data_IF_507021170456
#
_entry.id   IF_507021170456
#
_cell.length_a   1.000
_cell.length_b   1.000
_cell.length_c   1.000
_cell.angle_alpha   90.00
_cell.angle_beta   90.00
_cell.angle_gamma   90.00
#
_symmetry.space_group_name_H-M   'P 1'
#
loop_
_entity.id
_entity.type
_entity.pdbx_description
1 polymer ?
#
# COMPACT_ATOMS: atom_id res chain seq x y z
N UNK A 1 24.96 -10.35 -18.34
CA UNK A 1 23.91 -10.11 -19.68
C UNK A 1 22.52 -10.22 -19.41
N UNK A 2 22.30 -11.06 -18.05
CA UNK A 2 20.69 -11.49 -17.89
C UNK A 2 19.75 -10.09 -17.52
N UNK A 3 20.48 -9.23 -16.60
CA UNK A 3 19.71 -7.73 -16.69
C UNK A 3 19.44 -7.00 -17.51
N UNK A 4 19.96 -6.96 -18.90
CA UNK A 4 19.98 -5.67 -19.88
C UNK A 4 18.34 -6.67 -20.61
N UNK A 5 18.71 -7.77 -20.87
CA UNK A 5 17.12 -7.89 -21.50
C UNK A 5 15.88 -7.65 -20.47
N UNK A 6 15.81 -7.57 -19.26
CA UNK A 6 15.10 -7.21 -18.37
C UNK A 6 14.46 -5.95 -18.88
N UNK A 7 15.73 -5.11 -18.88
CA UNK A 7 15.33 -3.33 -18.99
C UNK A 7 15.18 -3.75 -20.31
N UNK A 8 15.34 -3.52 -21.09
CA UNK A 8 15.00 -3.84 -22.84
C UNK A 8 13.26 -3.97 -22.86
N UNK A 9 13.20 -5.34 -22.54
CA UNK A 9 11.73 -5.77 -22.13
C UNK A 9 10.91 -4.40 -21.62
N UNK A 10 11.57 -3.90 -20.57
CA UNK A 10 10.73 -2.75 -19.72
C UNK A 10 11.10 -1.65 -20.67
N UNK A 11 11.29 -1.60 -21.45
CA UNK A 11 11.60 -0.36 -21.92
C UNK A 11 11.08 -0.19 -23.40
N UNK A 12 10.61 -1.53 -24.30
CA UNK A 12 9.97 -1.89 -24.97
C UNK A 12 8.77 -1.56 -24.55
N UNK A 13 7.99 -1.97 -23.30
CA UNK A 13 7.12 -2.13 -22.57
C UNK A 13 6.54 -0.73 -22.50
N UNK A 14 6.88 0.04 -22.21
CA UNK A 14 7.03 1.92 -22.13
C UNK A 14 6.95 2.69 -23.91
N UNK A 15 7.69 2.17 -24.23
CA UNK A 15 7.23 3.26 -25.94
C UNK A 15 6.86 2.43 -26.58
N UNK A 16 5.90 0.69 -26.33
CA UNK A 16 4.44 0.71 -27.00
C UNK A 16 3.08 1.07 -26.24
N UNK A 17 3.47 1.69 -25.39
CA UNK A 17 2.36 2.76 -24.66
C UNK A 17 2.31 4.29 -24.93
N UNK A 18 3.30 4.78 -25.53
CA UNK A 18 3.35 6.26 -26.15
C UNK A 18 2.18 6.14 -27.61
N UNK A 19 1.68 5.15 -27.89
CA UNK A 19 1.01 5.30 -29.22
C UNK A 19 -0.43 5.27 -28.91
N UNK A 20 -0.37 4.31 -27.72
CA UNK A 20 -2.14 4.23 -27.15
C UNK A 20 -2.40 5.46 -26.49
N UNK A 21 -1.79 6.76 -26.05
CA UNK A 21 -2.43 7.72 -25.87
C UNK A 21 -2.64 8.60 -26.86
N UNK A 22 -2.24 8.27 -27.87
CA UNK A 22 -2.98 9.48 -28.99
C UNK A 22 -4.06 9.32 -29.70
N UNK A 23 -4.63 7.49 -29.27
CA UNK A 23 -5.47 7.21 -30.17
C UNK A 23 -6.92 6.98 -29.05
N UNK A 24 -6.75 8.09 -28.08
CA UNK A 24 -8.08 8.48 -27.08
C UNK A 24 -8.96 9.50 -27.95
N UNK A 25 -9.77 8.87 -28.98
CA UNK A 25 -10.66 9.63 -29.38
C UNK A 25 -12.00 9.55 -28.24
N UNK A 26 -12.31 11.10 -28.83
CA UNK A 26 -12.82 12.12 -27.81
C UNK A 26 -14.25 11.03 -27.79
N UNK A 27 -14.32 10.13 -26.72
CA UNK A 27 -15.82 9.62 -26.91
C UNK A 27 -17.05 10.23 -26.21
N UNK A 28 -18.26 10.62 -26.76
CA UNK A 28 -18.86 11.52 -26.61
C UNK A 28 -19.49 11.85 -25.18
N UNK A 29 -19.70 13.00 -24.50
CA UNK A 29 -19.73 13.41 -23.37
C UNK A 29 -20.11 12.31 -22.10
N UNK A 30 -20.37 11.19 -22.40
CA UNK A 30 -21.08 10.63 -20.87
C UNK A 30 -19.88 9.12 -21.24
N UNK A 31 -18.83 9.00 -21.15
CA UNK A 31 -18.18 7.66 -21.31
C UNK A 31 -16.47 8.39 -20.13
N UNK A 32 -16.54 8.14 -19.26
CA UNK A 32 -15.07 7.65 -18.47
C UNK A 32 -14.03 7.79 -19.24
N UNK A 33 -13.30 8.10 -19.46
CA UNK A 33 -12.11 7.89 -20.04
C UNK A 33 -11.56 6.22 -19.58
N UNK A 34 -11.25 5.24 -20.94
CA UNK A 34 -11.17 3.82 -20.67
C UNK A 34 -10.14 3.84 -19.63
N UNK A 35 -8.97 4.58 -19.89
CA UNK A 35 -7.47 4.34 -19.13
C UNK A 35 -7.33 5.69 -18.71
N UNK A 36 -6.50 5.81 -17.64
CA UNK A 36 -5.86 6.68 -16.78
C UNK A 36 -5.09 6.25 -15.93
N UNK A 37 -3.96 7.22 -15.56
CA UNK A 37 -2.64 6.86 -14.71
C UNK A 37 -2.43 7.81 -14.37
N UNK A 38 -1.54 7.98 -13.03
CA UNK A 38 -1.82 9.00 -12.43
C UNK A 38 -0.90 8.40 -11.12
N UNK A 39 -0.04 9.57 -10.20
CA UNK A 39 0.50 9.63 -8.79
C UNK A 39 -0.20 9.78 -7.48
N UNK A 40 -0.02 9.44 -6.49
CA UNK A 40 -0.56 9.67 -5.44
C UNK A 40 0.24 9.54 -4.43
N UNK A 41 -0.16 10.78 -3.20
CA UNK A 41 0.67 10.55 -2.35
C UNK A 41 -0.26 10.84 -1.00
N UNK A 42 0.21 10.53 0.03
CA UNK A 42 -0.47 10.74 1.85
C UNK A 42 0.16 10.14 2.83
N UNK A 43 -0.47 9.90 3.61
CA UNK A 43 -0.31 9.52 4.90
C UNK A 43 -0.89 8.22 5.35
N UNK A 44 -0.28 7.50 5.67
CA UNK A 44 -0.54 5.90 6.34
C UNK A 44 -1.06 6.19 7.53
N UNK A 45 -1.86 6.05 8.39
CA UNK A 45 -1.85 5.81 9.59
C UNK A 45 -2.19 4.49 10.29
N UNK A 46 -1.36 3.96 10.98
CA UNK A 46 -0.91 2.49 10.68
C UNK A 46 -1.16 2.10 12.48
N UNK A 47 -1.72 0.96 12.35
CA UNK A 47 -1.35 0.33 14.11
C UNK A 47 -1.19 -1.43 13.96
N UNK A 48 -0.12 -1.93 14.46
CA UNK A 48 0.02 -3.25 14.40
C UNK A 48 -0.21 -3.62 15.72
N UNK A 49 -1.16 -4.72 15.46
CA UNK A 49 -2.12 -5.69 16.55
C UNK A 49 -1.47 -6.93 16.93
N UNK A 50 -0.69 -7.09 18.32
CA UNK A 50 -0.16 -8.27 18.86
C UNK A 50 0.22 -7.84 20.58
N UNK A 51 0.14 -8.73 20.85
CA UNK A 51 0.10 -8.67 22.62
C UNK A 51 1.62 -7.72 22.90
N UNK A 52 2.39 -7.78 22.27
CA UNK A 52 4.21 -7.37 22.16
C UNK A 52 3.83 -5.89 21.60
N UNK A 53 2.96 -5.23 21.19
CA UNK A 53 2.93 -3.98 20.98
C UNK A 53 2.15 -3.11 21.69
N UNK A 54 2.42 -2.01 21.66
CA UNK A 54 1.64 -0.50 22.56
C UNK A 54 0.26 -0.26 21.54
N UNK A 55 -0.59 -0.35 22.20
CA UNK A 55 -2.06 0.19 21.33
C UNK A 55 -1.80 1.54 20.93
N UNK A 56 -1.89 1.99 19.69
CA UNK A 56 -2.07 3.36 19.15
C UNK A 56 -1.62 3.27 17.88
N UNK A 57 -1.97 4.32 17.03
CA UNK A 57 -1.82 4.98 15.90
C UNK A 57 -0.79 5.75 15.55
N UNK A 58 0.00 4.98 14.38
CA UNK A 58 1.41 5.58 14.07
C UNK A 58 1.18 6.37 12.43
N UNK A 59 1.36 7.88 12.53
CA UNK A 59 1.52 8.36 11.18
C UNK A 59 2.76 8.31 10.05
N UNK A 60 2.57 7.72 9.26
CA UNK A 60 3.95 7.53 8.24
C UNK A 60 3.21 8.23 6.89
N UNK A 61 4.58 8.41 5.78
CA UNK A 61 4.23 8.59 4.93
C UNK A 61 4.22 7.76 4.02
N UNK A 62 2.91 7.46 2.67
CA UNK A 62 2.61 7.08 1.40
C UNK A 62 2.78 7.46 0.09
N UNK A 63 3.45 6.73 -0.52
CA UNK A 63 3.20 7.42 -2.35
C UNK A 63 3.39 6.19 -2.95
N UNK A 64 2.97 6.48 -4.65
CA UNK A 64 3.14 5.67 -5.34
C UNK A 64 2.09 6.00 -6.89
N UNK A 65 2.03 5.20 -7.49
CA UNK A 65 1.63 5.26 -9.09
C UNK A 65 0.39 4.16 -9.23
N UNK A 66 -0.43 4.96 -9.79
CA UNK A 66 -1.84 4.13 -10.50
C UNK A 66 -1.91 4.23 -11.94
N UNK A 67 -2.67 3.18 -12.40
CA UNK A 67 -3.54 2.93 -13.58
C UNK A 67 -4.95 2.53 -13.28
N UNK A 68 -5.65 3.48 -13.63
CA UNK A 68 -7.24 2.95 -14.12
C UNK A 68 -7.66 2.37 -15.35
N UNK A 69 -8.62 1.38 -15.36
CA UNK A 69 -9.07 0.76 -16.71
C UNK A 69 -10.38 0.54 -16.17
N UNK A 70 -11.30 1.65 -17.41
CA UNK A 70 -12.52 1.75 -17.44
C UNK A 70 -13.35 1.11 -18.41
N UNK A 71 -13.41 -0.59 -17.63
CA UNK A 71 -14.54 -1.54 -18.42
C UNK A 71 -15.90 -1.14 -19.08
N UNK A 72 -16.34 -0.72 -17.71
CA UNK A 72 -17.75 0.50 -18.00
C UNK A 72 -17.77 1.23 -17.22
N UNK A 73 -19.61 1.78 -17.72
CA UNK A 73 -19.96 2.91 -16.46
C UNK A 73 -19.83 3.19 -15.36
N UNK A 74 -19.71 1.81 -14.56
CA UNK A 74 -19.98 1.55 -13.49
C UNK A 74 -18.57 0.37 -13.22
N UNK A 75 -18.11 0.26 -13.76
CA UNK A 75 -16.81 -1.12 -13.33
C UNK A 75 -15.45 -0.31 -13.82
N UNK A 76 -14.38 -0.58 -12.90
CA UNK A 76 -12.87 -0.38 -13.69
C UNK A 76 -12.04 -1.14 -12.61
N UNK A 77 -10.70 -1.48 -12.89
CA UNK A 77 -9.92 -2.10 -12.25
C UNK A 77 -8.95 -0.99 -11.74
N UNK A 78 -8.02 -1.20 -10.87
CA UNK A 78 -7.04 0.00 -10.55
C UNK A 78 -5.60 -0.78 -9.95
N UNK A 79 -4.93 -1.35 -10.45
CA UNK A 79 -3.88 -1.75 -9.77
C UNK A 79 -2.56 -0.74 -9.84
N UNK A 80 -2.33 -0.61 -8.90
CA UNK A 80 -1.24 0.05 -8.39
C UNK A 80 -0.25 -0.54 -7.67
N UNK A 81 0.90 0.65 -7.56
CA UNK A 81 2.65 0.23 -7.06
C UNK A 81 2.88 1.92 -6.13
N UNK A 82 3.11 1.29 -4.66
CA UNK A 82 2.90 2.17 -3.68
C UNK A 82 4.21 1.87 -2.67
N UNK A 83 4.75 2.79 -2.31
CA UNK A 83 5.74 3.04 -1.18
C UNK A 83 5.10 3.23 0.35
N UNK A 84 5.15 2.53 1.17
CA UNK A 84 4.24 2.50 2.41
C UNK A 84 5.08 2.12 3.62
N UNK A 85 5.10 3.04 4.13
CA UNK A 85 6.18 3.30 5.50
C UNK A 85 5.05 2.99 6.39
N UNK A 86 4.96 1.68 8.08
CA UNK A 86 4.60 1.16 8.54
C UNK A 86 5.16 1.67 10.30
N UNK A 87 4.95 2.50 10.94
CA UNK A 87 5.89 2.17 12.50
C UNK A 87 5.01 1.13 13.50
N UNK A 88 5.81 0.94 14.32
CA UNK A 88 4.71 0.03 15.49
C UNK A 88 6.04 0.12 16.88
N UNK A 89 5.37 0.43 17.75
CA UNK A 89 6.05 0.21 18.98
C UNK A 89 5.97 -0.81 20.27
N UNK A 90 6.73 -1.54 20.27
CA UNK A 90 6.88 -2.97 21.41
C UNK A 90 6.30 -1.90 22.75
N UNK A 91 5.43 -2.80 23.41
CA UNK A 91 5.26 -2.82 24.80
C UNK A 91 6.26 -2.87 25.70
N UNK A 92 6.37 -2.27 26.85
CA UNK A 92 7.44 -2.53 27.68
C UNK A 92 7.47 -3.10 29.13
N UNK A 93 6.24 -3.99 28.77
CA UNK A 93 5.92 -5.00 29.26
C UNK A 93 6.98 -6.19 29.58
N UNK A 94 7.19 -5.98 31.34
CA UNK A 94 8.37 -7.10 31.59
C UNK A 94 7.98 -8.80 31.11
N UNK A 95 6.63 -8.97 30.85
CA UNK A 95 6.13 -10.42 30.34
C UNK A 95 6.06 -10.86 29.31
N UNK A 96 6.27 -9.59 28.31
CA UNK A 96 6.53 -10.41 27.34
C UNK A 96 7.82 -11.28 26.60
N UNK A 97 7.58 -12.16 25.53
CA UNK A 97 8.36 -13.49 25.51
C UNK A 97 9.81 -13.03 24.66
N UNK A 98 9.03 -11.64 24.24
CA UNK A 98 10.43 -10.67 23.53
C UNK A 98 11.48 -9.77 24.28
N UNK A 99 11.35 -9.80 25.18
CA UNK A 99 12.49 -9.07 26.58
C UNK A 99 13.47 -9.26 26.56
N UNK A 100 13.99 -10.43 26.30
CA UNK A 100 15.65 -11.00 25.95
C UNK A 100 16.03 -10.79 24.56
N UNK A 101 14.68 -10.12 23.66
CA UNK A 101 15.82 -9.89 22.35
C UNK A 101 16.00 -8.18 22.39
N UNK A 102 15.10 -7.36 23.04
CA UNK A 102 15.80 -6.25 22.92
C UNK A 102 16.63 -5.29 24.60
N UNK A 103 17.72 -4.96 23.71
CA UNK A 103 18.25 -4.19 25.12
C UNK A 103 17.90 -3.20 25.83
N UNK A 104 18.25 -3.03 27.52
CA UNK A 104 17.32 -2.53 28.41
C UNK A 104 17.36 -1.11 27.84
N UNK A 105 15.54 -0.66 27.46
CA UNK A 105 15.65 0.79 27.16
C UNK A 105 13.98 0.94 27.06
N UNK A 106 14.00 2.17 27.59
CA UNK A 106 12.32 2.57 27.97
C UNK A 106 11.09 2.52 26.71
N UNK A 107 11.48 2.77 25.27
CA UNK A 107 10.77 2.28 24.21
C UNK A 107 11.81 1.98 22.77
N UNK A 108 11.10 0.44 22.72
CA UNK A 108 11.46 -0.21 20.73
C UNK A 108 10.75 0.01 19.78
N UNK A 109 10.98 1.08 18.51
CA UNK A 109 10.28 1.10 17.73
C UNK A 109 11.07 0.54 16.59
N UNK A 110 9.91 -0.05 15.90
CA UNK A 110 9.86 -0.78 14.49
C UNK A 110 9.50 0.12 13.30
N UNK A 111 10.26 0.59 12.41
CA UNK A 111 10.22 0.79 10.81
C UNK A 111 9.64 0.11 9.76
N UNK A 112 9.08 -0.36 9.12
CA UNK A 112 8.92 -1.04 7.98
C UNK A 112 8.73 -0.61 6.45
N UNK A 113 9.42 -0.91 5.63
CA UNK A 113 9.22 0.15 4.08
C UNK A 113 8.63 -1.10 3.72
N UNK A 114 7.48 -1.08 2.65
CA UNK A 114 6.98 -1.53 2.00
C UNK A 114 6.90 -1.62 0.71
N UNK A 115 7.16 -2.14 -0.52
CA UNK A 115 6.35 -1.77 -1.81
C UNK A 115 5.15 -2.69 -1.94
N UNK A 116 4.04 -1.89 -1.65
CA UNK A 116 2.79 -2.19 -1.51
C UNK A 116 2.13 -2.60 -3.50
N UNK A 117 1.67 -3.38 -3.72
CA UNK A 117 0.83 -3.90 -4.69
C UNK A 117 -0.63 -4.15 -4.62
N UNK A 118 -1.52 -2.76 -4.62
CA UNK A 118 -2.95 -3.11 -4.71
C UNK A 118 -3.19 -3.60 -5.71
N UNK A 119 -4.72 -4.36 -6.21
CA UNK A 119 -5.21 -4.39 -7.29
C UNK A 119 -6.90 -4.33 -7.16
N UNK A 120 -7.04 -2.80 -7.05
CA UNK A 120 -8.54 -2.70 -6.72
C UNK A 120 -9.69 -2.81 -7.48
N UNK A 121 -10.49 -2.96 -7.33
CA UNK A 121 -12.13 -2.53 -8.33
C UNK A 121 -12.76 -1.20 -7.76
N UNK A 122 -12.94 -0.95 -8.87
CA UNK A 122 -13.38 0.54 -8.75
C UNK A 122 -14.77 0.63 -9.07
N UNK A 123 -16.14 0.77 -7.83
CA UNK A 123 -17.39 1.25 -8.47
C UNK A 123 -18.01 2.65 -8.41
N UNK A 124 -18.60 2.71 -9.73
CA UNK A 124 -18.80 4.61 -9.89
C UNK A 124 -19.99 4.72 -8.49
N UNK A 125 -20.30 5.47 -8.07
CA UNK A 125 -21.39 5.97 -7.10
C UNK A 125 -21.83 6.74 -7.91
N UNK A 126 -23.00 7.19 -8.02
CA UNK A 126 -24.00 7.84 -8.75
C UNK A 126 -23.58 8.83 -9.71
N UNK A 127 -24.90 9.55 -10.64
CA UNK A 127 -24.32 9.75 -11.77
C UNK A 127 -23.58 10.41 -12.19
N UNK A 128 -22.81 10.98 -11.36
CA UNK A 128 -21.15 11.86 -11.54
C UNK A 128 -20.36 11.21 -11.96
N UNK A 129 -20.48 10.16 -11.54
CA UNK A 129 -19.36 9.01 -11.73
C UNK A 129 -17.48 9.52 -11.01
N UNK A 130 -17.99 10.62 -10.42
CA UNK A 130 -16.41 10.90 -9.32
C UNK A 130 -16.36 10.46 -8.36
N UNK A 131 -17.45 9.71 -7.39
CA UNK A 131 -17.43 8.74 -6.61
C UNK A 131 -17.06 7.22 -6.54
N UNK A 132 -15.79 6.66 -6.40
CA UNK A 132 -15.80 5.35 -6.49
C UNK A 132 -16.04 4.72 -4.93
N UNK A 133 -16.36 3.54 -5.20
CA UNK A 133 -16.22 2.52 -3.86
C UNK A 133 -15.12 1.92 -4.49
N UNK A 134 -14.49 1.48 -3.36
CA UNK A 134 -12.83 0.55 -4.27
C UNK A 134 -12.44 -0.68 -3.35
N UNK A 135 -12.35 -1.83 -3.57
CA UNK A 135 -11.68 -2.88 -2.85
C UNK A 135 -11.28 -3.72 -3.36
N UNK A 136 -10.32 -4.61 -2.90
CA UNK A 136 -9.50 -5.39 -3.75
C UNK A 136 -8.00 -6.25 -2.74
N UNK A 137 -7.45 -6.82 -2.97
CA UNK A 137 -6.23 -7.79 -2.36
C UNK A 137 -5.35 -6.48 -2.42
N UNK A 138 -3.93 -6.56 -1.75
CA UNK A 138 -2.83 -5.76 -1.69
C UNK A 138 -1.90 -6.66 -1.43
N UNK A 139 -0.81 -6.84 -1.81
CA UNK A 139 1.11 -7.75 -1.48
C UNK A 139 1.66 -6.58 -1.49
N UNK A 140 1.99 -6.79 0.00
CA UNK A 140 3.26 -5.64 0.53
C UNK A 140 4.40 -6.48 0.47
N UNK A 141 5.39 -6.35 -0.21
CA UNK A 141 6.96 -6.73 -0.01
C UNK A 141 7.62 -5.96 0.73
N UNK A 142 7.93 -6.53 1.90
CA UNK A 142 9.02 -6.02 2.86
C UNK A 142 10.33 -5.71 2.34
N UNK A 143 10.63 -4.03 2.11
CA UNK A 143 11.90 -3.88 1.58
C UNK A 143 12.83 -3.34 2.20
N UNK A 144 12.64 -2.65 3.66
CA UNK A 144 13.69 -2.80 4.82
C UNK A 144 12.59 -2.44 6.15
N UNK A 145 13.74 -3.27 7.05
CA UNK A 145 13.62 -3.01 8.35
C UNK A 145 14.13 -2.50 9.43
N UNK A 146 13.70 -1.25 9.93
CA UNK A 146 14.36 -0.70 11.20
C UNK A 146 14.03 -1.26 12.45
N UNK A 147 14.83 -1.81 13.06
CA UNK A 147 14.11 -2.19 14.88
C UNK A 147 15.63 -1.22 15.82
N UNK A 148 15.07 -0.48 16.25
CA UNK A 148 15.79 0.07 17.37
C UNK A 148 16.12 -0.80 18.22
N UNK A 149 17.48 -0.52 18.86
CA UNK A 149 18.13 -1.33 19.85
C UNK A 149 18.12 -2.57 20.31
N UNK A 150 17.78 -3.27 18.79
CA UNK A 150 18.54 -4.90 19.15
C UNK A 150 19.28 -5.20 20.04
N UNK A 151 19.45 -6.66 20.87
CA UNK A 151 21.06 -6.66 21.42
C UNK A 151 21.70 -7.84 20.92
N UNK A 152 21.24 -7.87 19.19
CA UNK A 152 21.57 -8.98 18.51
C UNK A 152 21.24 -8.78 17.44
N UNK A 153 22.20 -8.63 16.17
CA UNK A 153 21.86 -8.59 14.59
C UNK A 153 20.60 -9.61 14.61
N UNK A 154 19.72 -9.43 14.66
CA UNK A 154 18.94 -10.21 14.32
C UNK A 154 18.23 -9.59 12.72
N UNK A 155 18.29 -10.97 12.04
CA UNK A 155 17.67 -10.22 10.49
C UNK A 155 16.46 -11.31 10.58
N UNK A 156 15.07 -10.40 9.93
CA UNK A 156 13.92 -11.20 9.74
C UNK A 156 13.17 -11.23 11.05
N UNK A 157 13.19 -10.03 11.94
CA UNK A 157 12.27 -9.96 13.10
C UNK A 157 10.33 -10.09 12.36
N UNK A 158 10.31 -9.59 10.83
CA UNK A 158 9.29 -9.23 10.10
C UNK A 158 9.36 -10.74 8.93
N UNK A 159 8.21 -11.26 8.67
CA UNK A 159 7.91 -11.83 7.41
C UNK A 159 8.39 -11.23 6.42
N UNK A 160 9.00 -11.51 4.99
CA UNK A 160 9.41 -10.71 4.08
C UNK A 160 7.94 -10.04 2.68
N UNK A 161 6.83 -10.57 3.13
CA UNK A 161 5.55 -10.57 2.56
C UNK A 161 4.01 -10.30 3.48
N UNK A 162 3.23 -9.57 3.04
CA UNK A 162 2.07 -8.91 3.85
C UNK A 162 0.82 -9.15 2.47
N UNK A 163 0.33 -9.92 2.56
CA UNK A 163 -1.51 -10.24 2.08
C UNK A 163 -2.31 -9.37 2.57
N UNK A 164 -2.57 -8.43 2.46
CA UNK A 164 -4.33 -7.45 3.34
C UNK A 164 -5.43 -7.40 2.13
N UNK A 165 -6.02 -6.37 2.81
CA UNK A 165 -7.68 -6.49 1.84
C UNK A 165 -7.49 -4.57 2.50
N UNK A 166 -7.75 -4.07 0.90
CA UNK A 166 -8.21 -2.67 0.97
C UNK A 166 -9.01 -2.15 0.77
N UNK A 167 -10.02 -1.76 1.47
CA UNK A 167 -11.40 -1.36 1.22
C UNK A 167 -11.92 0.65 1.30
N UNK A 168 -12.25 1.07 0.46
CA UNK A 168 -12.42 2.78 0.70
C UNK A 168 -13.34 3.72 -0.39
N UNK A 169 -12.98 4.73 -0.53
CA UNK A 169 -13.62 5.90 -1.11
C UNK A 169 -12.44 6.74 -1.96
N UNK A 170 -12.47 6.95 -3.05
CA UNK A 170 -12.21 7.61 -4.24
C UNK A 170 -12.60 8.53 -5.16
N UNK A 171 -12.43 9.80 -4.68
CA UNK A 171 -12.92 10.94 -5.42
C UNK A 171 -12.18 11.44 -5.89
N UNK A 172 -13.01 11.42 -7.75
CA UNK A 172 -12.42 11.74 -8.85
C UNK A 172 -12.77 12.84 -9.44
N UNK A 173 -11.81 13.91 -9.80
CA UNK A 173 -12.16 15.11 -10.01
C UNK A 173 -10.99 15.16 -11.19
N UNK A 174 -11.48 16.64 -12.01
CA UNK A 174 -10.63 16.56 -13.31
C UNK A 174 -9.49 16.16 -13.62
N UNK A 175 -8.21 16.53 -12.56
CA UNK A 175 -7.07 16.32 -12.44
C UNK A 175 -6.33 16.15 -11.24
N UNK A 176 -6.97 15.90 -10.50
CA UNK A 176 -7.09 15.69 -8.94
C UNK A 176 -7.95 14.79 -8.19
N UNK A 177 -6.97 13.57 -8.15
CA UNK A 177 -7.83 12.71 -6.71
C UNK A 177 -7.80 12.74 -5.68
N UNK A 178 -8.83 12.12 -4.73
CA UNK A 178 -8.33 12.09 -3.20
C UNK A 178 -9.12 11.13 -3.11
N UNK A 179 -8.55 10.00 -1.54
CA UNK A 179 -8.87 8.34 -1.47
C UNK A 179 -8.48 8.55 -0.08
N UNK A 180 -9.44 7.72 1.14
CA UNK A 180 -9.40 7.48 1.81
C UNK A 180 -9.90 5.95 1.80
N UNK A 181 -9.00 5.08 2.48
CA UNK A 181 -8.77 3.56 2.32
C UNK A 181 -8.54 3.02 4.15
N UNK A 182 -8.97 1.68 4.08
CA UNK A 182 -8.98 1.08 5.17
C UNK A 182 -8.06 -0.07 5.07
N UNK A 183 -7.08 -0.59 5.11
CA UNK A 183 -6.21 -2.09 5.26
C UNK A 183 -6.69 -2.66 6.13
N UNK A 184 -6.30 -3.72 5.99
CA UNK A 184 -6.55 -4.93 7.27
C UNK A 184 -5.59 -5.59 6.60
N UNK A 185 -4.77 -5.90 7.32
CA UNK A 185 -3.71 -7.33 7.01
C UNK A 185 -4.50 -8.73 7.35
N UNK A 186 -4.18 -9.61 6.05
CA UNK A 186 -4.70 -10.80 6.76
C UNK A 186 -3.62 -12.00 7.08
N UNK A 187 -2.92 -11.78 6.39
CA UNK A 187 -1.32 -12.70 6.82
C UNK A 187 -0.67 -12.34 8.25
N UNK A 188 -0.27 -13.22 9.33
CA UNK A 188 0.75 -12.65 10.35
C UNK A 188 2.04 -12.53 9.46
N UNK A 189 2.57 -11.26 9.73
CA UNK A 189 3.92 -10.82 9.86
C UNK A 189 5.03 -11.25 10.91
N UNK A 190 4.89 -11.94 12.06
CA UNK A 190 5.67 -12.39 12.81
C UNK A 190 6.76 -13.04 12.12
N UNK A 191 7.89 -12.91 12.21
CA UNK A 191 8.95 -13.59 11.44
C UNK A 191 9.89 -14.28 12.64
N UNK A 192 10.04 -14.02 13.99
CA UNK A 192 10.39 -14.45 15.09
C UNK A 192 10.21 -15.94 15.78
N UNK A 193 8.61 -16.39 15.22
CA UNK A 193 8.33 -17.55 16.32
C UNK A 193 6.13 -17.93 15.68
N UNK A 194 5.95 -18.58 16.09
CA UNK A 194 4.43 -19.22 15.48
C UNK A 194 3.24 -18.47 16.97
N UNK A 195 4.46 -18.01 17.73
CA UNK A 195 3.30 -17.82 18.94
C UNK A 195 2.30 -16.96 19.02
N UNK A 196 2.72 -15.87 18.57
CA UNK A 196 1.64 -14.80 18.34
C UNK A 196 1.74 -14.34 17.00
N UNK A 197 0.34 -14.00 16.88
CA UNK A 197 -0.07 -13.41 14.97
C UNK A 197 -0.11 -11.54 15.49
N UNK A 198 1.15 -11.22 14.55
CA UNK A 198 0.98 -9.97 14.00
C UNK A 198 0.68 -9.21 12.81
N UNK A 199 -0.48 -8.33 12.94
CA UNK A 199 -1.70 -8.11 12.28
C UNK A 199 -1.37 -6.34 11.96
N UNK A 200 -1.11 -5.99 10.90
CA UNK A 200 -0.88 -4.64 9.99
C UNK A 200 -2.47 -3.73 10.04
N UNK A 201 -3.30 -2.78 10.46
CA UNK A 201 -4.22 -2.20 10.07
C UNK A 201 -3.86 -0.92 9.46
N UNK A 202 -4.44 -0.48 8.84
CA UNK A 202 -3.83 1.23 8.35
C UNK A 202 -5.16 1.95 7.85
N UNK A 203 -5.03 3.17 8.48
CA UNK A 203 -6.17 4.45 6.99
C UNK A 203 -5.26 4.96 6.49
N UNK A 204 -5.62 5.05 5.44
CA UNK A 204 -4.81 5.55 4.13
C UNK A 204 -5.78 6.65 3.46
N UNK A 205 -4.81 7.50 3.94
CA UNK A 205 -5.40 8.97 2.91
C UNK A 205 -4.47 9.74 2.08
N UNK A 206 -5.07 9.65 0.71
CA UNK A 206 -3.84 10.62 -0.02
C UNK A 206 -4.68 10.81 -1.19
N UNK A 207 -3.91 12.00 -1.69
CA UNK A 207 -4.22 13.19 -2.98
C UNK A 207 -3.50 12.86 -4.21
N UNK A 208 -3.44 12.79 -5.45
CA UNK A 208 -2.85 12.41 -6.30
C UNK A 208 -3.06 13.43 -7.44
N UNK A 209 -2.54 13.09 -8.41
CA UNK A 209 -2.37 13.64 -10.17
C UNK A 209 -3.30 12.89 -10.84
N UNK A 210 -4.17 12.98 -11.66
CA UNK A 210 -4.84 12.15 -12.67
C UNK A 210 -4.42 12.43 -13.77
N UNK A 211 -3.96 11.85 -15.08
CA UNK A 211 -4.06 11.96 -16.50
C UNK A 211 -4.50 10.95 -17.24
#
# INVERSE_FOLDING_TARGET
MKNIKLLTIFTLLLVSSSNALFAQSKLDGDHENFFRFGAKAGVNINKTNGQAYTDGFKYNFQGGLFTQVNFSKTFGIQPEISFVQTESEFTNDTNTIYDDLFGGGTQHKAILDYLEIPVLLNINVGPSKRVKLQFGPSYGALLKETVDSLKTNVNGVYKNGEWSAIGGLWLQLPFVNLSARYKLGLTDINGIDNRQQWKNQAIQISAGITF
#
